data_IF_662109552616
#
_entry.id   IF_662109552616
#
_cell.length_a   1.000
_cell.length_b   1.000
_cell.length_c   1.000
_cell.angle_alpha   90.00
_cell.angle_beta   90.00
_cell.angle_gamma   90.00
#
_symmetry.space_group_name_H-M   'P 1'
#
loop_
_entity.id
_entity.type
_entity.pdbx_description
1 polymer ?
#
# COMPACT_ATOMS: atom_id res chain seq x y z
N UNK A 1 25.35 20.55 -3.38
CA UNK A 1 23.92 20.74 -3.09
C UNK A 1 23.70 20.66 -1.47
N UNK A 2 22.77 21.34 -1.14
CA UNK A 2 22.25 21.19 0.46
C UNK A 2 21.70 20.32 0.56
N UNK A 3 21.36 19.76 2.28
CA UNK A 3 21.05 18.70 2.84
C UNK A 3 19.60 19.26 2.26
N UNK A 4 18.69 18.39 2.33
CA UNK A 4 17.51 18.22 1.96
C UNK A 4 16.17 18.17 3.13
N UNK A 5 15.13 18.98 3.31
CA UNK A 5 14.02 18.34 4.48
C UNK A 5 13.58 17.34 4.24
N UNK A 6 12.99 16.46 4.08
CA UNK A 6 12.35 15.51 4.14
C UNK A 6 11.00 15.26 5.52
N UNK A 7 9.50 15.35 4.55
CA UNK A 7 8.39 14.42 5.36
C UNK A 7 8.31 13.62 4.90
N UNK A 8 8.06 12.53 6.27
CA UNK A 8 7.42 11.09 5.41
C UNK A 8 6.10 10.82 6.74
N UNK A 9 4.88 10.49 5.61
CA UNK A 9 3.58 10.95 6.49
C UNK A 9 3.52 8.81 5.99
N UNK A 10 2.54 8.95 7.51
CA UNK A 10 2.37 7.23 7.06
C UNK A 10 3.63 6.32 7.98
N UNK A 11 4.65 6.77 8.54
CA UNK A 11 5.88 6.29 9.19
C UNK A 11 5.46 5.51 10.29
N UNK A 12 4.45 5.03 10.85
CA UNK A 12 3.92 3.76 11.86
C UNK A 12 3.45 2.78 11.04
N UNK A 13 3.09 2.46 9.98
CA UNK A 13 3.19 1.53 9.56
C UNK A 13 4.30 0.48 9.14
N UNK A 14 4.50 -0.69 8.62
CA UNK A 14 5.64 -1.56 8.26
C UNK A 14 5.83 -1.09 7.56
N UNK A 15 5.43 -0.94 5.95
CA UNK A 15 6.07 -0.63 4.48
C UNK A 15 6.74 1.54 5.26
N UNK A 16 6.07 2.05 5.93
CA UNK A 16 6.37 3.13 6.25
C UNK A 16 7.44 3.57 6.89
N UNK A 17 7.99 2.65 7.92
CA UNK A 17 8.87 2.25 8.85
C UNK A 17 10.12 2.21 7.97
N UNK A 18 10.17 1.10 7.39
CA UNK A 18 11.01 0.68 6.15
C UNK A 18 11.32 1.16 5.62
N UNK A 19 10.57 2.22 5.02
CA UNK A 19 10.68 2.94 3.45
C UNK A 19 12.03 4.18 4.87
N UNK A 20 11.58 4.57 5.68
CA UNK A 20 11.77 6.04 6.54
C UNK A 20 13.49 5.04 7.04
N UNK A 21 13.45 4.31 7.50
CA UNK A 21 14.79 3.30 7.65
C UNK A 21 15.76 3.46 6.87
N UNK A 22 15.47 3.30 5.20
CA UNK A 22 16.32 3.03 4.08
C UNK A 22 16.38 4.86 3.66
N UNK A 23 15.52 5.84 4.08
CA UNK A 23 15.78 6.89 3.55
C UNK A 23 16.85 8.11 4.50
N UNK A 24 16.67 7.65 5.84
CA UNK A 24 18.00 7.77 6.76
C UNK A 24 19.49 7.86 6.32
N UNK A 25 19.38 6.33 5.07
CA UNK A 25 20.80 6.03 5.16
C UNK A 25 21.38 7.43 4.01
N UNK A 26 20.61 8.24 3.25
CA UNK A 26 21.00 8.80 2.44
C UNK A 26 21.47 9.78 2.97
N UNK A 27 22.54 10.60 2.86
CA UNK A 27 22.96 11.91 2.99
C UNK A 27 22.43 13.35 2.81
N UNK A 28 21.60 12.94 1.40
CA UNK A 28 20.79 14.33 0.84
C UNK A 28 19.98 14.33 1.72
N UNK A 29 18.84 13.66 2.73
CA UNK A 29 18.27 13.93 3.70
C UNK A 29 19.12 14.56 5.09
N UNK A 30 18.72 15.43 5.39
CA UNK A 30 19.64 16.38 6.28
C UNK A 30 18.55 16.33 7.35
N UNK A 31 17.48 17.03 7.94
CA UNK A 31 16.13 17.10 8.48
C UNK A 31 15.21 16.25 8.14
N UNK A 32 14.74 14.99 8.48
CA UNK A 32 13.50 14.20 8.41
C UNK A 32 12.52 14.00 9.24
N UNK A 33 11.44 14.57 8.91
CA UNK A 33 9.91 14.73 10.08
C UNK A 33 9.69 13.31 9.42
N UNK A 34 8.67 12.43 10.50
CA UNK A 34 8.06 11.14 10.20
C UNK A 34 6.63 11.80 11.41
N UNK A 35 5.27 11.72 10.42
CA UNK A 35 3.95 11.98 10.49
C UNK A 35 3.45 11.09 10.93
N UNK A 36 2.44 10.34 12.01
CA UNK A 36 1.49 9.49 12.06
C UNK A 36 0.62 9.29 13.12
N UNK A 37 -0.47 8.91 13.14
CA UNK A 37 -1.10 8.09 14.73
C UNK A 37 -0.09 7.12 15.50
N UNK A 38 0.64 6.74 14.95
CA UNK A 38 1.17 5.25 16.00
C UNK A 38 2.81 5.54 15.50
N UNK A 39 3.63 5.05 16.65
CA UNK A 39 4.93 5.31 16.20
C UNK A 39 5.39 4.19 15.60
N UNK A 40 6.66 4.36 14.92
CA UNK A 40 7.22 3.95 13.74
C UNK A 40 7.64 2.43 14.61
N UNK A 41 7.29 0.73 13.97
CA UNK A 41 7.63 0.35 13.89
C UNK A 41 8.94 -0.53 14.07
N UNK A 42 10.08 0.22 13.42
CA UNK A 42 11.48 -0.09 13.30
C UNK A 42 12.26 1.33 14.14
N UNK A 43 13.35 0.96 14.89
CA UNK A 43 13.62 2.28 15.17
C UNK A 43 14.63 2.77 14.33
N UNK A 44 14.10 4.59 14.32
CA UNK A 44 14.88 5.60 13.44
C UNK A 44 15.83 6.20 14.36
N UNK A 45 16.69 6.47 13.63
CA UNK A 45 17.89 7.13 14.09
C UNK A 45 18.13 8.62 13.88
N UNK A 46 17.47 9.19 13.01
CA UNK A 46 17.85 10.25 12.32
C UNK A 46 16.63 11.33 12.15
N UNK A 47 15.55 10.32 11.77
CA UNK A 47 13.78 10.71 11.99
C UNK A 47 13.11 11.38 13.55
N UNK A 48 12.62 12.71 13.18
CA UNK A 48 12.11 13.44 14.53
C UNK A 48 10.13 12.58 14.39
N UNK A 49 9.87 12.16 15.00
CA UNK A 49 8.58 11.67 15.01
C UNK A 49 7.52 12.63 15.70
N UNK A 50 6.44 12.69 14.96
CA UNK A 50 5.27 13.75 15.39
C UNK A 50 4.24 13.32 15.59
N UNK A 51 3.48 12.81 16.50
CA UNK A 51 2.12 11.98 16.29
C UNK A 51 1.66 13.27 16.12
N UNK A 52 -0.06 12.53 14.94
CA UNK A 52 -0.57 13.65 14.40
C UNK A 52 -2.08 12.82 14.31
N UNK A 53 -3.26 13.18 14.66
CA UNK A 53 -4.53 12.05 14.58
C UNK A 53 -4.92 12.94 12.88
N UNK A 54 -5.26 11.52 12.69
CA UNK A 54 -5.81 11.56 10.98
C UNK A 54 -6.95 12.72 10.81
N UNK A 55 -7.78 13.05 11.73
CA UNK A 55 -8.72 14.15 12.09
C UNK A 55 -7.97 15.85 12.59
N UNK A 56 -7.28 15.75 12.53
CA UNK A 56 -6.21 16.95 13.15
C UNK A 56 -5.40 17.76 11.97
N UNK A 57 -6.08 17.92 10.63
CA UNK A 57 -6.02 18.49 9.75
C UNK A 57 -4.61 20.05 9.93
N UNK A 58 -5.57 20.74 10.71
CA UNK A 58 -4.83 22.31 11.21
C UNK A 58 -3.45 21.82 11.99
N UNK A 59 -3.79 20.85 12.95
CA UNK A 59 -2.11 20.58 13.54
C UNK A 59 -1.15 19.99 12.32
N UNK A 60 -1.37 19.30 11.45
CA UNK A 60 -0.69 18.34 10.60
C UNK A 60 0.02 19.45 9.42
N UNK A 61 -1.03 20.57 9.07
CA UNK A 61 -0.41 21.70 8.66
C UNK A 61 0.97 22.31 8.78
N UNK A 62 -0.09 23.24 10.36
CA UNK A 62 1.20 23.67 11.11
C UNK A 62 2.44 23.09 10.97
N UNK A 63 2.67 21.67 11.57
CA UNK A 63 4.02 20.71 11.40
C UNK A 63 4.77 21.23 10.76
N UNK A 64 4.12 20.79 8.49
CA UNK A 64 4.45 20.89 7.87
C UNK A 64 4.89 22.22 7.57
N UNK A 65 4.16 23.34 7.77
CA UNK A 65 4.38 24.45 7.16
C UNK A 65 5.84 25.04 7.89
N UNK A 66 6.17 24.65 9.51
CA UNK A 66 6.69 24.70 10.09
C UNK A 66 7.73 23.91 9.71
N UNK A 67 8.01 22.57 9.74
CA UNK A 67 9.37 21.79 8.89
C UNK A 67 9.59 22.26 7.22
N UNK A 68 8.77 22.98 6.50
CA UNK A 68 9.26 23.45 5.46
C UNK A 68 10.12 22.24 4.47
N UNK A 69 9.12 20.82 3.98
CA UNK A 69 9.99 19.46 3.01
C UNK A 69 9.92 20.13 2.02
N UNK A 70 11.07 20.06 1.35
CA UNK A 70 11.75 19.83 0.01
C UNK A 70 11.12 18.81 -0.83
N UNK A 71 10.99 17.42 0.22
CA UNK A 71 10.59 16.55 -0.52
C UNK A 71 9.57 15.77 0.79
N UNK A 72 8.80 15.43 -0.15
CA UNK A 72 7.32 14.75 0.79
C UNK A 72 6.94 13.33 0.58
N UNK A 73 7.11 12.33 1.01
CA UNK A 73 6.59 11.05 1.14
C UNK A 73 5.34 11.15 1.53
N UNK A 74 4.42 10.55 1.08
CA UNK A 74 3.34 10.02 1.60
C UNK A 74 2.87 8.44 1.25
N UNK A 75 2.42 7.98 2.54
CA UNK A 75 2.52 6.27 3.03
C UNK A 75 1.16 6.44 3.24
N UNK A 76 0.97 7.60 4.08
CA UNK A 76 -0.66 7.10 4.64
C UNK A 76 -1.77 6.87 3.92
N UNK A 77 -1.96 5.75 3.84
CA UNK A 77 -2.49 4.72 2.80
C UNK A 77 -3.40 3.88 3.46
N UNK A 78 -4.43 3.35 3.77
CA UNK A 78 -4.63 2.60 4.86
C UNK A 78 -5.88 1.44 3.68
N UNK A 79 -4.96 -0.09 3.72
CA UNK A 79 -5.79 -1.02 3.28
C UNK A 79 -6.63 -1.52 4.28
N UNK A 80 -7.87 -1.96 3.41
CA UNK A 80 -9.19 -2.69 4.18
C UNK A 80 -8.01 -3.79 4.89
N UNK A 81 -8.28 -4.23 6.06
CA UNK A 81 -8.30 -5.47 6.70
C UNK A 81 -8.96 -6.02 7.95
N UNK A 82 -8.46 -6.65 8.59
CA UNK A 82 -8.91 -7.75 10.08
C UNK A 82 -9.56 -6.91 11.56
N UNK A 83 -8.65 -5.22 11.18
CA UNK A 83 -8.91 -4.36 12.04
C UNK A 83 -8.77 -3.72 12.34
N UNK A 84 -9.53 -3.32 10.62
CA UNK A 84 -9.67 -1.96 10.24
C UNK A 84 -10.62 -2.14 8.53
N UNK A 85 -12.21 -1.88 9.12
CA UNK A 85 -12.94 -1.96 7.96
C UNK A 85 -12.68 -0.86 7.03
N UNK A 86 -13.72 -1.44 5.52
CA UNK A 86 -13.39 -0.70 4.60
C UNK A 86 -13.60 1.01 4.37
N UNK A 87 -14.77 1.42 5.15
CA UNK A 87 -15.04 2.77 5.62
C UNK A 87 -14.15 3.75 6.75
N UNK A 88 -13.48 2.61 7.60
CA UNK A 88 -12.94 3.26 8.62
C UNK A 88 -10.82 4.09 7.90
N UNK A 89 -10.77 2.89 6.55
CA UNK A 89 -9.90 2.63 5.89
C UNK A 89 -10.08 3.98 5.09
N UNK A 90 -11.21 3.82 4.30
CA UNK A 90 -11.60 5.36 3.07
C UNK A 90 -11.23 6.39 4.34
N UNK A 91 -12.22 6.56 5.26
CA UNK A 91 -11.97 7.84 6.15
C UNK A 91 -10.65 8.05 6.54
N UNK A 92 -9.66 7.25 7.07
CA UNK A 92 -8.44 7.50 7.14
C UNK A 92 -7.59 8.51 6.46
N UNK A 93 -7.71 7.85 4.96
CA UNK A 93 -6.93 7.55 3.97
C UNK A 93 -7.16 9.07 3.12
N UNK A 94 -8.52 9.02 3.23
CA UNK A 94 -9.24 10.76 2.87
C UNK A 94 -8.98 11.43 3.73
N UNK A 95 -8.92 11.52 5.26
CA UNK A 95 -8.32 12.80 6.09
C UNK A 95 -6.99 12.69 5.98
N UNK A 96 -6.48 12.00 5.69
CA UNK A 96 -4.80 12.10 5.40
C UNK A 96 -4.44 12.62 3.97
N UNK A 97 -5.32 12.88 3.18
CA UNK A 97 -4.87 13.03 1.78
C UNK A 97 -5.39 14.65 2.02
N UNK A 98 -6.56 14.59 2.73
CA UNK A 98 -7.11 16.57 2.30
C UNK A 98 -5.98 17.29 3.34
N UNK A 99 -5.74 16.45 4.52
CA UNK A 99 -3.98 17.60 5.33
C UNK A 99 -3.33 17.74 4.38
N UNK A 100 -2.83 16.66 3.84
CA UNK A 100 -1.58 16.75 2.74
C UNK A 100 -1.55 17.78 1.60
N UNK A 101 -3.23 18.12 1.18
CA UNK A 101 -3.64 18.92 -0.29
C UNK A 101 -3.35 20.09 0.75
N UNK A 102 -4.36 20.44 1.53
CA UNK A 102 -3.93 21.71 2.43
C UNK A 102 -2.63 22.43 2.55
N UNK A 103 -1.76 21.15 3.04
CA UNK A 103 -0.62 21.73 3.49
C UNK A 103 0.35 21.88 1.70
N UNK A 104 -0.01 21.00 0.74
CA UNK A 104 0.62 21.44 -0.44
C UNK A 104 0.34 23.26 -1.00
N UNK A 105 -0.97 23.20 -1.01
CA UNK A 105 -1.52 24.81 -0.88
C UNK A 105 -1.32 25.82 -0.67
N UNK A 106 0.13 25.67 0.56
CA UNK A 106 0.27 26.58 1.00
C UNK A 106 2.09 26.41 1.28
N UNK A 107 2.83 25.44 0.51
CA UNK A 107 4.15 25.27 0.78
C UNK A 107 4.81 25.71 -0.58
N UNK A 108 5.51 26.77 -0.22
CA UNK A 108 6.88 27.36 -1.21
C UNK A 108 7.85 26.40 -1.01
N UNK A 109 8.49 26.35 -2.38
CA UNK A 109 9.83 25.84 -2.60
C UNK A 109 10.00 24.34 -2.56
N UNK A 110 8.43 23.03 -2.17
CA UNK A 110 8.48 21.93 -2.68
C UNK A 110 9.25 21.89 -4.09
N UNK A 111 9.95 20.75 -3.90
CA UNK A 111 10.82 20.01 -4.99
C UNK A 111 10.16 18.67 -5.63
N UNK A 112 9.58 17.44 -4.48
CA UNK A 112 9.00 16.39 -4.75
C UNK A 112 8.05 16.19 -4.05
N UNK A 113 6.81 15.29 -4.64
CA UNK A 113 5.65 14.42 -3.93
C UNK A 113 6.05 13.24 -4.72
N UNK A 114 5.99 12.28 -3.21
CA UNK A 114 6.19 11.06 -3.80
C UNK A 114 4.71 10.06 -2.56
N UNK A 115 3.63 9.34 -4.16
CA UNK A 115 2.56 9.04 -2.94
C UNK A 115 2.70 7.64 -3.25
N UNK A 116 2.50 6.77 -2.08
CA UNK A 116 2.03 5.57 -2.49
C UNK A 116 0.53 5.32 -3.38
N UNK A 117 0.20 4.37 -3.84
CA UNK A 117 -0.77 3.97 -4.54
C UNK A 117 -1.24 2.42 -5.01
N UNK A 118 -1.90 2.02 -5.72
CA UNK A 118 -1.65 0.84 -6.36
C UNK A 118 -2.16 0.74 -7.31
N UNK A 119 -2.27 -0.77 -8.01
CA UNK A 119 -2.09 -1.25 -9.25
C UNK A 119 -3.55 -1.41 -9.07
N UNK A 120 -4.86 -1.35 -8.03
CA UNK A 120 -6.07 -1.56 -8.10
C UNK A 120 -6.82 -0.46 -8.79
N UNK A 121 -6.23 0.97 -9.27
CA UNK A 121 -6.87 2.04 -9.82
C UNK A 121 -7.09 1.62 -11.57
N UNK A 122 -6.18 0.43 -11.56
CA UNK A 122 -6.61 -0.20 -13.30
C UNK A 122 -7.97 -0.89 -13.47
N UNK A 123 -8.43 -1.58 -12.26
CA UNK A 123 -9.69 -2.63 -11.98
C UNK A 123 -9.06 -3.92 -11.89
N UNK A 124 -9.91 -4.70 -12.58
CA UNK A 124 -9.38 -6.30 -12.18
C UNK A 124 -9.65 -6.75 -13.65
N UNK A 125 -8.35 -7.48 -14.12
CA UNK A 125 -8.69 -8.13 -15.28
C UNK A 125 -7.23 -9.10 -15.38
N UNK A 126 -7.17 -10.63 -15.54
CA UNK A 126 -5.89 -11.13 -16.12
C UNK A 126 -5.83 -11.09 -17.76
N UNK A 127 -6.92 -10.70 -18.57
CA UNK A 127 -7.01 -10.34 -20.08
C UNK A 127 -6.30 -9.20 -20.57
N UNK A 128 -5.91 -8.33 -19.68
CA UNK A 128 -4.93 -7.32 -20.28
C UNK A 128 -3.96 -7.17 -19.35
N UNK A 129 -2.48 -6.48 -19.10
CA UNK A 129 -1.46 -6.03 -18.77
C UNK A 129 -1.42 -4.68 -19.19
N UNK A 130 -1.95 -4.12 -18.00
CA UNK A 130 -1.85 -2.64 -17.74
C UNK A 130 -0.07 -2.24 -17.43
N UNK A 131 -0.44 -0.72 -18.54
CA UNK A 131 0.51 -0.07 -18.31
C UNK A 131 0.61 1.19 -17.63
N UNK A 132 1.62 2.16 -17.07
CA UNK A 132 1.26 3.75 -16.30
C UNK A 132 0.53 4.21 -17.56
N UNK A 133 0.56 4.19 -18.66
CA UNK A 133 -0.73 4.70 -19.71
C UNK A 133 -2.00 4.60 -19.62
N UNK A 134 -1.85 3.08 -18.71
CA UNK A 134 -3.46 2.44 -19.33
C UNK A 134 -4.84 3.26 -18.16
N UNK A 135 -5.74 3.53 -19.01
CA UNK A 135 -6.83 4.59 -18.73
C UNK A 135 -7.42 3.16 -17.03
N UNK A 136 -7.38 4.86 -16.36
CA UNK A 136 -7.70 4.81 -14.80
C UNK A 136 -9.31 3.92 -14.71
N UNK A 137 -9.63 2.94 -14.41
CA UNK A 137 -10.95 2.14 -13.94
C UNK A 137 -10.95 1.13 -13.25
N UNK A 138 -11.17 1.95 -12.16
CA UNK A 138 -11.01 1.07 -10.39
C UNK A 138 -12.46 0.71 -10.66
N UNK A 139 -12.63 -0.76 -10.17
CA UNK A 139 -13.74 -1.97 -9.63
C UNK A 139 -14.26 -1.57 -8.34
N UNK A 140 -13.04 -1.79 -7.37
CA UNK A 140 -13.31 -1.92 -5.80
C UNK A 140 -13.38 -0.71 -5.20
N UNK A 141 -14.25 -0.40 -4.43
CA UNK A 141 -13.37 0.65 -2.82
C UNK A 141 -12.47 0.88 -3.03
N UNK A 142 -11.64 0.18 -2.63
CA UNK A 142 -9.74 0.47 -2.51
C UNK A 142 -9.44 1.20 -3.98
N UNK A 143 -9.62 0.80 -4.83
CA UNK A 143 -9.07 1.38 -6.22
C UNK A 143 -9.80 2.83 -5.93
N UNK A 144 -10.97 2.87 -5.90
CA UNK A 144 -11.67 4.41 -6.22
C UNK A 144 -11.25 5.27 -5.27
N UNK A 145 -10.76 4.51 -4.28
CA UNK A 145 -9.88 5.62 -2.82
C UNK A 145 -8.50 6.20 -3.25
N UNK A 146 -8.04 5.05 -4.04
CA UNK A 146 -6.61 5.46 -4.81
C UNK A 146 -6.54 6.24 -5.98
N UNK A 147 -7.54 5.94 -7.13
CA UNK A 147 -7.88 6.82 -7.92
C UNK A 147 -8.00 8.39 -7.53
N UNK A 148 -9.19 8.44 -6.47
CA UNK A 148 -9.28 10.15 -5.68
C UNK A 148 -7.91 10.64 -5.14
N UNK A 149 -7.30 9.64 -4.67
CA UNK A 149 -6.25 10.27 -3.53
C UNK A 149 -5.37 11.09 -5.01
N UNK A 150 -5.05 9.79 -5.92
CA UNK A 150 -4.08 10.41 -6.85
C UNK A 150 -4.09 11.80 -7.81
N UNK A 151 -5.79 11.85 -7.81
CA UNK A 151 -6.30 13.04 -8.70
C UNK A 151 -6.07 14.48 -7.64
N UNK A 152 -6.22 14.13 -6.29
CA UNK A 152 -6.05 15.46 -5.36
C UNK A 152 -4.83 15.56 -5.14
N UNK A 153 -4.19 14.85 -4.55
CA UNK A 153 -3.00 15.13 -4.95
C UNK A 153 -2.22 15.89 -5.69
N UNK A 154 -2.56 15.56 -7.09
CA UNK A 154 -2.28 16.46 -8.28
C UNK A 154 -2.80 17.32 -8.72
N UNK A 155 -3.84 17.77 -8.20
CA UNK A 155 -4.46 19.00 -8.32
C UNK A 155 -4.31 19.78 -7.50
N UNK A 156 -3.68 19.88 -5.92
CA UNK A 156 -3.36 20.28 -4.54
C UNK A 156 -1.91 20.91 -5.24
N UNK A 157 -0.81 20.25 -5.54
CA UNK A 157 0.62 19.71 -5.66
C UNK A 157 1.06 21.61 -6.69
N UNK A 158 2.07 22.36 -5.78
CA UNK A 158 2.74 23.06 -6.94
C UNK A 158 3.20 22.98 -8.20
N UNK A 159 2.92 24.17 -9.01
CA UNK A 159 3.19 23.58 -10.27
C UNK A 159 5.07 23.21 -10.66
N UNK A 160 5.19 23.96 -9.48
CA UNK A 160 7.31 23.80 -8.80
C UNK A 160 7.75 22.45 -8.47
N UNK A 161 6.73 21.68 -8.19
CA UNK A 161 6.88 20.24 -7.51
C UNK A 161 6.71 19.27 -8.23
N UNK A 162 7.72 18.39 -8.49
CA UNK A 162 6.86 16.90 -8.92
C UNK A 162 6.23 15.83 -8.76
N UNK A 163 5.70 15.21 -8.88
CA UNK A 163 4.71 14.15 -8.40
C UNK A 163 4.69 12.99 -9.11
N UNK A 164 5.11 12.20 -8.42
CA UNK A 164 5.34 10.25 -8.69
C UNK A 164 4.36 9.98 -8.09
N UNK A 165 3.08 9.12 -8.52
CA UNK A 165 2.23 8.11 -8.01
C UNK A 165 3.12 6.61 -8.45
N UNK A 166 3.81 5.89 -7.02
CA UNK A 166 4.00 4.47 -7.03
C UNK A 166 2.61 4.10 -7.10
N UNK A 167 2.29 3.29 -8.00
CA UNK A 167 1.23 1.80 -7.81
C UNK A 167 1.77 0.56 -7.89
N UNK A 168 1.91 0.30 -6.78
CA UNK A 168 2.55 -1.10 -5.64
C UNK A 168 1.36 -2.14 -6.50
N UNK A 169 1.87 -3.49 -6.90
CA UNK A 169 0.82 -4.58 -6.71
C UNK A 169 1.22 -4.60 -5.19
N UNK A 170 -0.22 -6.03 -4.99
CA UNK A 170 -0.20 -6.06 -3.05
C UNK A 170 1.24 -6.27 -2.76
N UNK A 171 1.37 -5.56 -1.77
CA UNK A 171 2.20 -5.74 -1.13
C UNK A 171 2.76 -6.89 -0.08
N UNK A 172 3.58 -8.05 0.12
CA UNK A 172 3.37 -9.03 0.47
C UNK A 172 4.88 -8.88 1.53
N UNK A 173 4.86 -9.40 2.72
CA UNK A 173 6.27 -8.89 3.93
C UNK A 173 5.87 -9.23 5.45
N UNK A 174 6.90 -9.64 5.90
CA UNK A 174 6.76 -10.65 7.21
C UNK A 174 5.93 -9.87 8.35
N UNK A 175 5.89 -8.90 8.17
CA UNK A 175 5.05 -7.65 9.25
C UNK A 175 4.04 -7.26 8.66
N UNK A 176 4.23 -6.85 7.11
CA UNK A 176 2.89 -6.35 6.48
C UNK A 176 1.57 -6.68 6.84
N UNK A 177 0.61 -6.17 7.03
CA UNK A 177 -1.21 -6.43 7.36
C UNK A 177 -2.02 -6.70 5.91
N UNK A 178 -0.71 -7.31 5.08
CA UNK A 178 -1.78 -7.39 3.75
C UNK A 178 -3.06 -8.56 3.89
N UNK A 179 -3.89 -7.53 3.70
CA UNK A 179 -5.29 -8.65 3.62
C UNK A 179 -5.28 -9.95 2.29
N UNK A 180 -4.31 -10.10 1.65
CA UNK A 180 -3.88 -11.26 0.20
C UNK A 180 -3.11 -12.38 1.24
N UNK A 181 -2.32 -11.83 2.30
CA UNK A 181 -0.80 -12.58 2.28
C UNK A 181 -1.72 -13.20 3.65
N UNK A 182 -2.74 -12.68 4.23
CA UNK A 182 -3.26 -13.71 5.09
C UNK A 182 -3.97 -14.28 4.45
N UNK A 183 -5.02 -13.86 4.06
CA UNK A 183 -6.27 -14.88 3.44
C UNK A 183 -5.23 -16.48 2.58
N UNK A 184 -4.27 -16.01 2.24
CA UNK A 184 -3.60 -17.26 1.38
C UNK A 184 -2.69 -17.98 2.25
N UNK A 185 -2.77 -17.73 3.53
CA UNK A 185 -2.20 -18.41 4.98
C UNK A 185 -2.76 -19.15 5.24
N UNK A 186 -4.75 -19.09 5.19
CA UNK A 186 -5.57 -19.73 5.49
C UNK A 186 -5.34 -21.19 5.04
N UNK A 187 -5.63 -22.46 5.99
CA UNK A 187 -5.61 -24.14 5.55
C UNK A 187 -7.01 -24.00 4.04
N UNK A 188 -7.51 -23.40 3.86
CA UNK A 188 -8.87 -23.19 3.33
C UNK A 188 -8.60 -21.56 2.42
N UNK A 189 -8.56 -21.24 0.90
CA UNK A 189 -9.06 -20.06 0.19
C UNK A 189 -9.77 -20.33 -0.44
N UNK A 190 -11.10 -19.26 -0.51
CA UNK A 190 -11.96 -19.74 -1.23
C UNK A 190 -11.68 -19.20 -2.79
N UNK A 191 -11.89 -19.90 -3.87
CA UNK A 191 -11.67 -19.80 -5.11
C UNK A 191 -12.63 -19.71 -6.14
N UNK A 192 -12.88 -19.23 -7.48
CA UNK A 192 -13.67 -19.48 -8.31
C UNK A 192 -13.01 -20.59 -9.05
N UNK A 193 -14.15 -21.91 -9.24
CA UNK A 193 -13.34 -22.99 -9.64
C UNK A 193 -13.48 -22.89 -11.53
N UNK A 194 -14.01 -21.85 -11.91
CA UNK A 194 -14.01 -21.01 -13.24
C UNK A 194 -13.36 -20.28 -13.58
N UNK A 195 -12.48 -19.45 -12.57
CA UNK A 195 -11.31 -18.40 -12.60
C UNK A 195 -10.40 -18.78 -13.24
N UNK A 196 -9.43 -18.19 -14.39
CA UNK A 196 -7.93 -18.66 -14.94
C UNK A 196 -7.53 -17.22 -14.46
N UNK A 197 -7.94 -16.58 -12.88
CA UNK A 197 -7.40 -15.07 -12.74
C UNK A 197 -5.68 -15.66 -12.60
N UNK A 198 -5.23 -14.58 -13.06
CA UNK A 198 -3.55 -14.39 -12.66
C UNK A 198 -3.23 -13.01 -11.94
N UNK A 199 -2.46 -12.78 -11.06
CA UNK A 199 -1.65 -12.18 -10.41
C UNK A 199 -0.19 -12.07 -9.93
N UNK A 200 0.01 -10.34 -9.79
CA UNK A 200 1.25 -10.05 -9.43
C UNK A 200 1.63 -9.94 -7.58
N UNK A 201 2.19 -9.63 -7.23
CA UNK A 201 2.57 -9.37 -5.85
C UNK A 201 3.63 -8.44 -5.92
N UNK A 202 4.12 -7.50 -4.73
CA UNK A 202 6.10 -7.53 -4.41
C UNK A 202 5.92 -7.33 -2.75
N UNK A 203 7.46 -7.74 -3.12
CA UNK A 203 7.53 -7.60 -1.78
C UNK A 203 8.40 -6.51 -0.99
N UNK A 204 7.92 -6.31 0.28
CA UNK A 204 7.96 -5.06 0.93
C UNK A 204 9.48 -4.16 1.07
N UNK A 205 10.51 -4.96 0.55
CA UNK A 205 11.56 -4.35 0.66
C UNK A 205 12.11 -3.89 -0.76
N UNK A 206 11.16 -4.20 -1.74
CA UNK A 206 11.18 -4.41 -3.32
C UNK A 206 10.40 -2.83 -3.42
N UNK A 207 9.24 -2.78 -2.63
CA UNK A 207 8.42 -1.54 -2.69
C UNK A 207 8.86 -0.36 -1.63
N UNK A 208 9.83 -0.62 -0.88
CA UNK A 208 10.64 0.59 -0.03
C UNK A 208 11.59 0.95 -0.97
N UNK A 209 12.20 0.02 -1.37
CA UNK A 209 13.60 0.86 -2.39
C UNK A 209 12.67 1.27 -3.73
N UNK A 210 11.64 0.87 -4.13
CA UNK A 210 11.15 2.06 -5.21
C UNK A 210 10.95 3.44 -4.45
N UNK A 211 9.96 3.42 -3.47
CA UNK A 211 9.64 4.24 -2.98
C UNK A 211 10.61 5.72 -2.51
N UNK A 212 11.68 4.89 -2.09
CA UNK A 212 12.97 5.84 -1.87
C UNK A 212 13.93 6.09 -3.22
N UNK A 213 14.04 5.38 -4.11
CA UNK A 213 14.53 5.79 -5.67
C UNK A 213 13.67 7.05 -5.94
N UNK A 214 12.21 6.85 -5.58
CA UNK A 214 11.57 7.81 -5.99
C UNK A 214 11.23 9.15 -5.04
N UNK A 215 12.01 8.88 -4.27
CA UNK A 215 12.38 10.25 -3.17
C UNK A 215 13.61 10.97 -3.78
N UNK A 216 14.32 9.89 -4.31
CA UNK A 216 15.91 10.80 -4.59
C UNK A 216 15.66 11.50 -5.82
N UNK A 217 14.98 10.53 -7.20
CA UNK A 217 15.02 10.94 -8.16
C UNK A 217 13.36 11.04 -9.09
N UNK A 218 12.40 11.15 -8.27
CA UNK A 218 11.02 11.15 -9.04
C UNK A 218 11.17 12.07 -9.85
N UNK A 219 10.06 11.64 -11.14
CA UNK A 219 8.80 12.68 -11.86
C UNK A 219 7.64 12.79 -11.88
N UNK A 220 7.70 13.52 -12.99
CA UNK A 220 6.23 14.03 -12.91
C UNK A 220 5.00 12.35 -13.79
N UNK A 221 5.07 11.53 -12.65
CA UNK A 221 4.75 10.02 -13.64
C UNK A 221 4.14 9.11 -13.00
N UNK A 222 3.70 8.70 -12.78
CA UNK A 222 3.13 7.42 -12.02
C UNK A 222 3.73 6.32 -12.83
N UNK A 223 4.02 5.44 -11.58
CA UNK A 223 4.93 4.12 -11.51
C UNK A 223 4.73 2.97 -11.65
N UNK A 224 4.32 2.01 -11.69
CA UNK A 224 4.33 0.80 -11.59
C UNK A 224 5.23 -0.24 -11.08
N UNK A 225 4.60 -0.83 -9.94
CA UNK A 225 6.34 -1.28 -9.16
C UNK A 225 5.30 -3.02 -8.79
N UNK A 226 5.78 -3.73 -9.57
CA UNK A 226 4.75 -5.12 -9.69
C UNK A 226 6.10 -5.87 -9.80
N UNK A 227 6.29 -6.97 -8.84
CA UNK A 227 7.16 -7.65 -9.72
C UNK A 227 7.37 -8.82 -10.57
N UNK A 228 8.22 -9.40 -11.29
CA UNK A 228 8.22 -10.17 -12.65
C UNK A 228 7.60 -11.51 -12.22
N UNK A 229 6.79 -12.10 -13.12
CA UNK A 229 5.85 -13.04 -13.40
C UNK A 229 4.51 -12.75 -13.07
N UNK A 230 3.65 -14.20 -13.03
CA UNK A 230 2.74 -14.07 -12.52
C UNK A 230 2.11 -15.22 -12.26
N UNK A 231 1.06 -15.48 -10.85
CA UNK A 231 0.94 -16.53 -10.05
C UNK A 231 -0.59 -16.73 -10.36
N UNK A 232 -1.12 -18.09 -10.12
CA UNK A 232 -2.70 -18.56 -10.77
C UNK A 232 -3.15 -18.76 -8.91
N UNK A 233 -4.29 -18.12 -8.71
CA UNK A 233 -4.50 -18.77 -7.24
C UNK A 233 -4.19 -20.47 -6.74
N UNK A 234 -4.69 -21.21 -7.77
CA UNK A 234 -3.79 -22.52 -7.72
C UNK A 234 -2.67 -23.11 -7.93
N UNK A 235 -1.51 -22.31 -8.64
CA UNK A 235 -0.68 -22.39 -8.24
C UNK A 235 -0.02 -21.57 -6.85
N UNK A 236 -0.31 -20.88 -6.60
CA UNK A 236 -0.35 -20.77 -4.99
C UNK A 236 -0.49 -21.63 -4.16
N UNK A 237 -2.25 -21.79 -4.04
CA UNK A 237 -2.15 -23.20 -3.01
C UNK A 237 -1.40 -23.96 -2.82
N UNK A 238 -0.79 -24.86 -4.29
CA UNK A 238 -0.19 -25.94 -4.46
C UNK A 238 1.53 -25.63 -3.80
N UNK A 239 2.05 -24.60 -3.83
CA UNK A 239 3.28 -24.03 -3.26
C UNK A 239 3.23 -23.99 -1.76
N UNK A 240 1.87 -23.48 -1.36
CA UNK A 240 1.74 -23.45 0.37
C UNK A 240 1.24 -24.54 0.89
N UNK A 241 0.66 -25.28 0.05
CA UNK A 241 -0.11 -27.18 0.82
C UNK A 241 -1.44 -26.55 1.38
N UNK A 242 -1.87 -25.93 0.77
CA UNK A 242 -2.99 -24.95 1.27
C UNK A 242 -4.20 -25.99 0.14
N UNK A 243 -5.30 -25.81 0.88
CA UNK A 243 -6.58 -26.50 0.07
C UNK A 243 -7.85 -25.06 -0.69
N UNK A 244 -8.16 -25.19 -1.82
CA UNK A 244 -9.08 -24.65 -2.64
C UNK A 244 -10.10 -25.19 -1.98
N UNK A 245 -10.86 -24.29 -1.21
CA UNK A 245 -12.62 -24.06 -1.30
C UNK A 245 -12.72 -23.22 -2.25
N UNK A 246 -14.05 -24.13 -3.49
CA UNK A 246 -14.14 -23.88 -4.67
C UNK A 246 -15.85 -23.25 -4.37
N UNK A 247 -16.23 -21.71 -4.74
CA UNK A 247 -16.93 -20.63 -3.97
C UNK A 247 -17.75 -20.66 -5.39
N UNK A 248 -19.24 -20.67 -5.69
CA UNK A 248 -19.80 -20.36 -6.61
C UNK A 248 -20.57 -18.97 -6.55
N UNK A 249 -20.30 -18.51 -7.48
CA UNK A 249 -20.81 -17.14 -7.84
C UNK A 249 -21.56 -16.36 -6.51
N UNK A 250 -22.66 -17.09 -6.80
CA UNK A 250 -23.76 -16.52 -5.10
C UNK A 250 -23.44 -16.81 -3.72
N UNK A 251 -22.76 -17.93 -3.69
CA UNK A 251 -21.64 -18.33 -2.44
C UNK A 251 -20.81 -17.18 -1.62
N UNK A 252 -19.70 -16.26 -2.50
CA UNK A 252 -18.96 -15.65 -1.97
C UNK A 252 -19.64 -14.76 -0.68
N UNK A 253 -21.21 -14.48 -0.50
CA UNK A 253 -20.88 -14.00 0.97
C UNK A 253 -20.89 -14.93 1.75
N UNK A 254 -21.05 -15.93 1.85
CA UNK A 254 -20.91 -16.95 2.83
C UNK A 254 -19.05 -17.29 3.02
N UNK A 255 -18.60 -17.57 1.80
CA UNK A 255 -16.99 -17.72 2.01
C UNK A 255 -16.19 -16.47 2.64
N UNK A 256 -16.91 -15.46 2.20
CA UNK A 256 -16.21 -13.86 2.91
C UNK A 256 -16.47 -14.24 4.83
N UNK A 257 -18.07 -14.48 4.95
CA UNK A 257 -18.15 -14.67 6.84
C UNK A 257 -17.16 -15.47 7.15
N UNK A 258 -17.07 -16.69 6.59
CA UNK A 258 -15.88 -18.31 6.87
C UNK A 258 -14.65 -17.58 7.07
N UNK A 259 -13.98 -16.88 5.99
CA UNK A 259 -13.00 -16.38 6.09
C UNK A 259 -12.66 -14.95 7.25
N UNK A 260 -13.84 -14.38 7.54
CA UNK A 260 -13.85 -13.36 8.45
C UNK A 260 -13.89 -14.01 9.71
N UNK A 261 -14.37 -15.14 10.12
CA UNK A 261 -14.60 -15.89 11.33
C UNK A 261 -12.95 -16.40 11.38
N UNK A 262 -12.48 -16.66 10.48
CA UNK A 262 -11.08 -17.00 10.53
C UNK A 262 -9.80 -15.92 10.80
N UNK A 263 -10.48 -15.37 11.06
CA UNK A 263 -9.43 -13.80 11.03
C UNK A 263 -8.76 -13.31 9.89
N UNK A 264 -9.06 -13.40 8.64
CA UNK A 264 -8.95 -13.07 7.45
C UNK A 264 -9.92 -12.54 6.42
N UNK A 265 -10.72 -11.40 6.74
CA UNK A 265 -11.78 -10.75 5.61
C UNK A 265 -11.46 -10.82 4.71
N UNK A 266 -12.38 -10.73 3.69
CA UNK A 266 -12.45 -10.79 2.30
C UNK A 266 -12.74 -9.58 1.33
N UNK A 267 -12.02 -8.42 2.02
CA UNK A 267 -12.65 -7.26 1.19
C UNK A 267 -12.26 -7.29 -0.41
N UNK A 268 -13.50 -6.48 -1.18
CA UNK A 268 -13.68 -6.44 -2.09
C UNK A 268 -12.91 -6.20 -3.52
N UNK A 269 -11.11 -5.40 -3.02
CA UNK A 269 -10.35 -5.76 -4.24
C UNK A 269 -9.85 -7.06 -4.03
N UNK A 270 -9.41 -7.46 -2.58
CA UNK A 270 -8.89 -9.09 -3.02
C UNK A 270 -9.77 -9.83 -3.43
N UNK A 271 -11.37 -9.84 -3.10
CA UNK A 271 -12.13 -10.92 -3.80
C UNK A 271 -12.11 -10.78 -5.44
N UNK A 272 -11.98 -9.43 -6.07
CA UNK A 272 -12.16 -9.21 -7.38
C UNK A 272 -10.64 -9.42 -7.66
N UNK A 273 -9.64 -9.51 -7.09
CA UNK A 273 -8.22 -9.98 -7.40
C UNK A 273 -8.33 -11.81 -7.95
N UNK A 274 -8.66 -12.66 -6.73
CA UNK A 274 -8.88 -13.70 -6.50
C UNK A 274 -9.64 -14.56 -7.81
N UNK A 275 -11.25 -13.55 -8.24
CA UNK A 275 -11.71 -13.76 -9.48
C UNK A 275 -11.81 -13.45 -10.51
N UNK A 276 -11.17 -11.92 -10.97
CA UNK A 276 -10.76 -12.35 -11.97
C UNK A 276 -8.95 -11.21 -12.43
N UNK A 277 -8.56 -11.63 -11.31
CA UNK A 277 -6.81 -11.34 -11.75
C UNK A 277 -6.43 -9.84 -11.95
N UNK A 278 -5.33 -9.44 -11.69
CA UNK A 278 -5.00 -8.15 -12.47
C UNK A 278 -3.32 -8.17 -12.66
N UNK A 279 -3.42 -7.71 -14.10
CA UNK A 279 -1.22 -7.59 -14.21
C UNK A 279 -1.35 -6.24 -14.89
N UNK A 280 0.13 -6.03 -14.00
CA UNK A 280 0.82 -4.68 -14.45
C UNK A 280 1.46 -4.93 -15.23
N UNK A 281 2.60 -4.07 -15.71
CA UNK A 281 4.04 -3.98 -16.16
C UNK A 281 4.95 -2.65 -15.49
N UNK A 282 5.56 -2.34 -15.31
CA UNK A 282 6.34 -1.40 -15.24
C UNK A 282 7.07 -0.95 -16.64
N UNK A 283 7.23 0.55 -16.81
CA UNK A 283 7.36 1.04 -17.96
C UNK A 283 8.78 1.58 -17.40
N UNK A 284 10.38 1.00 -18.34
CA UNK A 284 11.24 1.02 -17.81
C UNK A 284 11.96 2.08 -18.06
N UNK A 285 11.48 3.12 -18.84
CA UNK A 285 11.86 4.02 -19.30
C UNK A 285 11.80 5.41 -18.19
N UNK A 286 11.25 5.54 -17.21
CA UNK A 286 10.59 6.18 -16.10
C UNK A 286 11.01 6.28 -14.67
N UNK A 287 11.92 4.89 -14.31
CA UNK A 287 12.24 4.80 -12.90
C UNK A 287 13.29 3.42 -13.70
N UNK A 288 15.13 3.76 -12.93
CA UNK A 288 15.45 2.87 -13.22
C UNK A 288 15.56 2.06 -11.93
N UNK A 289 14.36 1.82 -11.65
CA UNK A 289 14.33 0.19 -10.75
C UNK A 289 13.16 -0.32 -10.91
N UNK A 290 14.03 -1.97 -10.57
CA UNK A 290 13.46 -3.42 -10.87
C UNK A 290 13.28 -3.84 -9.67
N UNK A 291 11.76 -4.39 -9.27
CA UNK A 291 12.14 -5.27 -8.18
C UNK A 291 12.76 -6.76 -8.32
N UNK A 292 13.66 -7.14 -7.12
CA UNK A 292 14.72 -7.86 -6.92
C UNK A 292 14.39 -9.54 -6.87
N UNK A 293 12.94 -9.34 -6.36
CA UNK A 293 12.11 -11.26 -6.40
C UNK A 293 11.13 -10.94 -7.04
N UNK A 294 11.19 -12.14 -8.08
CA UNK A 294 9.70 -12.67 -8.34
C UNK A 294 8.70 -13.06 -8.02
N UNK A 295 7.50 -12.85 -8.82
CA UNK A 295 6.14 -13.23 -8.27
C UNK A 295 5.79 -14.13 -7.20
N UNK A 296 6.69 -15.33 -7.97
CA UNK A 296 6.70 -17.28 -6.93
C UNK A 296 7.75 -17.02 -6.08
N UNK A 297 9.33 -16.07 -5.93
CA UNK A 297 9.42 -16.15 -5.28
C UNK A 297 8.64 -15.15 -3.78
N UNK A 298 8.19 -14.14 -3.81
CA UNK A 298 7.52 -13.32 -3.48
C UNK A 298 6.66 -14.65 -2.21
N UNK A 299 5.67 -14.90 -2.67
CA UNK A 299 4.87 -16.23 -2.75
C UNK A 299 5.70 -17.24 -1.84
N UNK A 300 6.97 -17.78 -2.17
CA UNK A 300 7.20 -18.57 -1.87
C UNK A 300 8.13 -18.04 -0.14
N UNK A 301 8.58 -17.08 -0.13
CA UNK A 301 9.03 -16.35 1.42
C UNK A 301 7.33 -16.27 2.40
N UNK A 302 6.28 -15.47 1.90
CA UNK A 302 4.88 -15.98 2.46
C UNK A 302 5.18 -17.47 2.81
N UNK A 303 5.24 -18.29 2.80
CA UNK A 303 5.12 -19.66 3.73
C UNK A 303 6.13 -19.79 4.08
N UNK A 304 7.13 -19.69 4.17
CA UNK A 304 8.74 -19.62 4.98
C UNK A 304 8.30 -19.02 6.22
N UNK A 305 7.51 -17.74 6.50
CA UNK A 305 7.65 -17.02 8.06
C UNK A 305 6.75 -17.72 8.73
N UNK A 306 7.14 -17.77 9.89
CA UNK A 306 6.00 -18.27 11.00
C UNK A 306 4.89 -17.68 10.89
N UNK A 307 3.83 -18.69 10.77
CA UNK A 307 2.11 -18.37 11.18
C UNK A 307 2.01 -17.82 12.68
N UNK A 308 1.71 -16.50 12.43
CA UNK A 308 1.60 -15.50 13.28
C UNK A 308 -0.09 -15.69 13.59
N UNK A 309 -0.90 -16.77 13.48
CA UNK A 309 -2.27 -16.39 13.46
C UNK A 309 -2.69 -17.38 15.04
N UNK A 310 -2.19 -16.45 15.52
CA UNK A 310 -2.92 -16.60 16.86
C UNK A 310 -4.55 -16.63 16.62
N UNK A 311 -5.01 -17.71 16.88
CA UNK A 311 -6.48 -17.57 17.21
C UNK A 311 -7.06 -17.34 18.78
N UNK A 312 -7.19 -15.70 19.29
CA UNK A 312 -7.40 -15.32 19.83
C UNK A 312 -9.03 -15.05 20.15
N UNK A 313 -9.86 -16.00 20.32
CA UNK A 313 -11.66 -16.13 20.73
C UNK A 313 -11.66 -14.14 21.16
N UNK A 314 -12.26 -13.59 20.32
CA UNK A 314 -12.78 -12.11 20.31
C UNK A 314 -13.32 -12.06 21.62
N UNK A 315 -12.63 -11.55 22.65
CA UNK A 315 -13.43 -11.70 24.28
C UNK A 315 -14.63 -10.00 23.80
N UNK A 316 -16.02 -9.62 24.26
CA UNK A 316 -16.70 -8.34 23.68
C UNK A 316 -15.79 -7.87 24.75
N UNK A 317 -15.08 -6.68 24.71
CA UNK A 317 -14.77 -5.59 25.58
C UNK A 317 -16.49 -5.61 26.20
N UNK A 318 -16.04 -5.75 27.35
CA UNK A 318 -16.87 -5.08 28.51
C UNK A 318 -17.20 -3.80 28.50
N UNK A 319 -18.48 -3.12 28.01
CA UNK A 319 -18.88 -1.43 27.96
C UNK A 319 -17.97 -1.68 29.52
N UNK A 320 -17.23 -0.47 30.14
CA UNK A 320 -17.72 0.11 31.06
C UNK A 320 -18.37 0.96 31.52
N UNK A 321 -19.19 1.10 32.10
CA UNK A 321 -20.34 1.53 32.34
C UNK A 321 -19.56 3.18 33.26
#
# INVERSE_FOLDING_TARGET
>A
MGEQRLLVMGVGSELGSLTTALLEQHAQFGDILGIDVHPPRRRLRRTKFSRVEHADTAGFTRRVLAHRPDVIVHLGVWEPHARLGTNDARTATGNYARSLCEALSQLDGLSRVVVRSGIEVYGASSHQVHDEHSPLAPTSTYGHMLTSLEAMVTESAPSSATVTMIRLAPVIGAHVPSPLGRLLRLPFVPVDPLSHARFQVVADDDAARAIVHAALHGRHEAVNIVADGSVSVGSVMRQGRRLLMPVLPFTWSVASRLTTLAGAPLPDHVRELLRHGRLARTLTHDIDYRPTHDTSDVIARLYSWPSVVRITPNRPTARVA
#
